data_IF_968533427435
#
_entry.id   IF_968533427435
#
_cell.length_a   1.000
_cell.length_b   1.000
_cell.length_c   1.000
_cell.angle_alpha   90.00
_cell.angle_beta   90.00
_cell.angle_gamma   90.00
#
_symmetry.space_group_name_H-M   'P 1'
#
loop_
_entity.id
_entity.type
_entity.pdbx_description
1 polymer ?
#
# COMPACT_ATOMS: atom_id res chain seq x y z
N UNK A 1 14.57 -0.89 -5.41
CA UNK A 1 14.24 -1.99 -5.26
C UNK A 1 15.55 -2.42 -6.30
N UNK A 2 16.31 -1.58 -7.31
CA UNK A 2 17.64 -2.26 -8.19
C UNK A 2 18.64 -1.86 -7.05
N UNK A 3 18.87 -1.53 -5.96
CA UNK A 3 19.76 -1.91 -4.94
C UNK A 3 19.17 -3.57 -3.95
N UNK A 4 18.40 -3.82 -4.38
CA UNK A 4 17.61 -4.94 -3.14
C UNK A 4 18.03 -6.20 -4.01
N UNK A 5 17.71 -5.79 -5.70
CA UNK A 5 17.86 -6.99 -6.73
C UNK A 5 19.61 -7.39 -6.77
N UNK A 6 20.70 -6.00 -6.72
CA UNK A 6 22.19 -6.16 -6.79
C UNK A 6 22.53 -7.14 -5.73
N UNK A 7 22.06 -6.60 -4.12
CA UNK A 7 22.49 -7.23 -3.01
C UNK A 7 22.72 -8.78 -2.75
N UNK A 8 21.27 -9.22 -3.43
CA UNK A 8 20.93 -10.53 -3.46
C UNK A 8 21.21 -11.35 -4.54
N UNK A 9 22.19 -10.61 -5.90
CA UNK A 9 22.68 -11.51 -6.90
C UNK A 9 24.00 -11.54 -6.59
N UNK A 10 24.67 -10.38 -5.80
CA UNK A 10 26.03 -10.53 -5.17
C UNK A 10 25.69 -11.76 -4.23
N UNK A 11 24.80 -11.78 -3.23
CA UNK A 11 24.77 -12.87 -2.30
C UNK A 11 24.63 -14.42 -2.38
N UNK A 12 24.23 -14.28 -3.63
CA UNK A 12 23.52 -15.60 -4.68
C UNK A 12 25.19 -15.93 -4.84
N UNK A 13 25.83 -15.19 -5.50
CA UNK A 13 26.90 -15.62 -6.26
C UNK A 13 28.29 -15.91 -5.34
N UNK A 14 28.35 -15.46 -3.84
CA UNK A 14 28.65 -15.73 -2.93
C UNK A 14 28.95 -17.08 -2.11
N UNK A 15 27.37 -17.51 -2.24
CA UNK A 15 27.25 -18.83 -1.72
C UNK A 15 27.46 -19.46 -2.96
N UNK A 16 27.17 -19.70 -3.86
CA UNK A 16 27.32 -20.40 -5.21
C UNK A 16 28.79 -20.74 -4.79
N UNK A 17 29.98 -19.86 -5.09
CA UNK A 17 31.17 -19.69 -4.71
C UNK A 17 31.95 -20.84 -3.36
N UNK A 18 30.89 -20.34 -2.36
CA UNK A 18 31.57 -21.20 -1.56
C UNK A 18 30.97 -22.61 -1.40
N UNK A 19 29.90 -23.04 -2.11
CA UNK A 19 29.46 -24.45 -2.64
C UNK A 19 30.55 -24.93 -3.26
N UNK A 20 31.13 -24.12 -4.54
CA UNK A 20 31.63 -25.03 -4.83
C UNK A 20 33.48 -25.36 -4.79
N UNK A 21 33.72 -24.13 -3.64
CA UNK A 21 34.73 -24.39 -3.11
C UNK A 21 34.50 -25.47 -2.07
N UNK A 22 33.74 -25.67 -1.19
CA UNK A 22 33.64 -27.02 -0.52
C UNK A 22 33.32 -28.17 -1.21
N UNK A 23 32.95 -28.10 -2.53
CA UNK A 23 32.54 -29.42 -3.49
C UNK A 23 33.60 -29.65 -3.63
N UNK A 24 34.48 -29.25 -4.53
CA UNK A 24 35.84 -29.13 -4.44
C UNK A 24 36.82 -29.80 -3.58
N UNK A 25 36.70 -29.59 -2.40
CA UNK A 25 37.67 -30.07 -1.12
C UNK A 25 37.11 -31.73 -1.20
N UNK A 26 35.46 -31.83 -1.05
CA UNK A 26 35.15 -33.23 -1.00
C UNK A 26 35.16 -33.96 -2.23
N UNK A 27 35.40 -33.64 -3.50
CA UNK A 27 35.78 -34.30 -4.55
C UNK A 27 37.68 -34.84 -4.39
N UNK A 28 37.91 -33.66 -3.77
CA UNK A 28 39.70 -34.13 -3.57
C UNK A 28 39.91 -34.83 -2.65
N UNK A 29 39.31 -34.80 -1.58
CA UNK A 29 38.79 -35.95 -0.46
C UNK A 29 38.85 -36.93 -0.80
N UNK A 30 37.82 -37.03 -1.50
CA UNK A 30 37.22 -39.05 -2.10
C UNK A 30 38.24 -39.16 -3.08
N UNK A 31 38.99 -38.53 -3.77
CA UNK A 31 40.12 -39.02 -4.46
C UNK A 31 41.55 -39.34 -4.37
N UNK A 32 41.41 -38.91 -3.02
CA UNK A 32 43.24 -38.94 -1.99
C UNK A 32 42.39 -40.05 -1.18
N UNK A 33 41.42 -40.60 -1.01
CA UNK A 33 41.04 -41.26 -0.09
C UNK A 33 40.97 -42.86 -0.94
N UNK A 34 40.49 -42.86 -2.11
CA UNK A 34 40.35 -44.17 -2.94
C UNK A 34 42.46 -44.34 -3.28
N UNK A 35 42.69 -43.26 -3.42
CA UNK A 35 44.18 -43.62 -3.48
C UNK A 35 45.19 -44.05 -2.23
N UNK A 36 44.93 -43.41 -1.21
CA UNK A 36 45.29 -43.43 -0.10
C UNK A 36 45.03 -44.10 0.96
N UNK A 37 43.46 -44.85 1.24
CA UNK A 37 42.71 -45.63 1.90
C UNK A 37 42.07 -44.30 2.82
N UNK A 38 40.94 -45.10 3.61
CA UNK A 38 40.14 -44.28 3.97
C UNK A 38 41.02 -42.87 5.59
N UNK A 39 40.59 -41.98 5.06
CA UNK A 39 40.37 -40.77 6.63
C UNK A 39 39.13 -40.99 7.15
N UNK A 40 39.55 -40.09 8.72
CA UNK A 40 38.45 -39.88 9.39
C UNK A 40 37.68 -38.38 8.66
N UNK A 41 36.51 -38.79 9.20
CA UNK A 41 35.51 -37.62 8.04
C UNK A 41 35.93 -36.80 9.26
N UNK A 42 36.44 -35.32 8.79
CA UNK A 42 36.41 -34.21 9.12
C UNK A 42 35.66 -33.21 9.50
N UNK A 43 35.06 -33.43 10.77
CA UNK A 43 34.30 -32.71 11.65
C UNK A 43 33.70 -31.13 10.87
N UNK A 44 34.99 -30.23 10.31
CA UNK A 44 34.73 -29.57 10.11
C UNK A 44 34.49 -28.87 9.13
N UNK A 45 34.64 -29.63 8.03
CA UNK A 45 33.67 -29.88 6.56
C UNK A 45 32.40 -30.41 6.93
N UNK A 46 32.07 -30.98 7.89
CA UNK A 46 30.62 -31.23 8.07
C UNK A 46 29.55 -30.06 8.78
N UNK A 47 30.54 -29.19 9.68
CA UNK A 47 29.71 -28.06 10.13
C UNK A 47 29.43 -27.01 9.34
N UNK A 48 31.05 -26.36 8.23
CA UNK A 48 30.50 -25.71 7.37
C UNK A 48 29.65 -25.79 6.24
N UNK A 49 29.41 -27.19 6.08
CA UNK A 49 28.57 -27.72 4.86
C UNK A 49 27.15 -27.43 5.62
N UNK A 50 26.80 -27.96 7.06
CA UNK A 50 25.80 -27.39 7.53
C UNK A 50 25.13 -25.85 7.51
N UNK A 51 26.28 -25.34 7.92
CA UNK A 51 26.27 -23.52 7.61
C UNK A 51 25.94 -23.13 6.85
N UNK A 52 26.34 -23.71 5.25
CA UNK A 52 26.01 -23.16 4.37
C UNK A 52 24.66 -23.58 3.47
N UNK A 53 24.29 -24.57 4.01
CA UNK A 53 22.93 -25.27 3.71
C UNK A 53 21.84 -24.24 4.45
N UNK A 54 22.76 -23.88 6.16
CA UNK A 54 21.38 -22.92 6.77
C UNK A 54 21.63 -21.54 6.04
N UNK A 55 22.26 -20.84 5.02
CA UNK A 55 22.66 -19.60 4.82
C UNK A 55 21.52 -19.80 3.30
N UNK A 56 22.13 -21.17 2.60
CA UNK A 56 21.04 -21.32 1.62
C UNK A 56 19.64 -20.99 1.43
N UNK A 57 19.05 -22.03 2.75
CA UNK A 57 17.45 -21.72 2.86
C UNK A 57 17.24 -20.39 2.88
N UNK A 58 18.39 -19.85 3.73
CA UNK A 58 17.79 -18.60 4.56
C UNK A 58 17.72 -17.36 3.13
N UNK A 59 18.40 -17.44 2.21
CA UNK A 59 18.63 -16.54 0.94
C UNK A 59 17.32 -17.25 0.21
N UNK A 60 17.20 -18.43 -0.29
CA UNK A 60 15.79 -18.89 -0.96
C UNK A 60 14.77 -18.16 -0.43
N UNK A 61 14.64 -18.23 0.82
CA UNK A 61 13.02 -17.76 1.53
C UNK A 61 12.96 -16.49 1.44
N UNK A 62 14.62 -15.41 1.33
CA UNK A 62 14.23 -13.69 1.72
C UNK A 62 13.84 -14.43 0.19
N UNK A 63 14.22 -13.97 -0.88
CA UNK A 63 14.02 -14.05 -2.27
C UNK A 63 12.67 -14.05 -2.67
N UNK A 64 12.13 -15.59 -2.06
CA UNK A 64 10.70 -15.57 -2.65
C UNK A 64 9.73 -14.39 -2.11
N UNK A 65 10.19 -13.86 -0.82
CA UNK A 65 9.32 -12.66 -0.32
C UNK A 65 10.05 -11.58 -1.02
N UNK A 66 11.02 -11.23 -1.46
CA UNK A 66 11.15 -9.91 -2.17
C UNK A 66 10.81 -10.37 -4.03
N UNK A 67 11.00 -11.32 -4.23
CA UNK A 67 9.78 -11.74 -5.71
C UNK A 67 8.56 -11.21 -5.62
N UNK A 68 7.80 -11.55 -4.44
CA UNK A 68 6.03 -11.46 -3.67
C UNK A 68 6.28 -9.64 -3.55
N UNK A 69 7.04 -9.24 -2.76
CA UNK A 69 7.01 -7.47 -3.09
C UNK A 69 7.38 -6.96 -4.10
N UNK A 70 8.45 -7.44 -5.46
CA UNK A 70 8.36 -6.27 -6.44
C UNK A 70 7.04 -7.03 -7.31
N UNK A 71 6.03 -7.82 -6.96
CA UNK A 71 4.84 -8.71 -7.87
C UNK A 71 4.03 -7.22 -7.06
N UNK A 72 3.72 -7.04 -5.83
CA UNK A 72 3.12 -5.94 -5.44
C UNK A 72 3.28 -4.92 -5.88
N UNK A 73 4.70 -4.30 -5.95
CA UNK A 73 4.96 -3.22 -6.52
C UNK A 73 4.58 -2.49 -8.15
N UNK A 74 4.79 -4.24 -8.32
CA UNK A 74 4.20 -3.71 -9.83
C UNK A 74 2.80 -3.55 -10.36
N UNK A 75 2.00 -3.67 -9.23
CA UNK A 75 0.55 -3.99 -9.45
C UNK A 75 0.27 -2.63 -8.69
N UNK A 76 0.59 -1.62 -8.06
CA UNK A 76 0.36 0.17 -7.93
C UNK A 76 1.51 0.96 -8.78
N UNK A 77 2.36 0.22 -9.51
CA UNK A 77 3.12 1.33 -10.24
C UNK A 77 2.67 2.28 -10.97
N UNK A 78 1.34 2.09 -11.82
CA UNK A 78 0.77 2.84 -12.49
C UNK A 78 0.01 4.12 -11.57
N UNK A 79 -0.53 3.64 -10.68
CA UNK A 79 -1.32 4.56 -9.82
C UNK A 79 0.06 5.43 -8.71
N UNK A 80 1.49 5.09 -8.88
CA UNK A 80 2.32 5.81 -8.42
C UNK A 80 2.66 6.56 -9.08
N UNK A 81 3.36 6.55 -10.35
CA UNK A 81 3.61 7.33 -11.52
C UNK A 81 2.68 8.55 -11.58
N UNK A 82 1.30 8.29 -11.39
CA UNK A 82 -0.07 9.39 -11.69
C UNK A 82 0.37 10.03 -10.82
N UNK A 83 0.49 9.54 -9.32
CA UNK A 83 0.74 10.09 -7.79
C UNK A 83 2.25 11.07 -7.08
N UNK A 84 3.33 10.98 -8.83
CA UNK A 84 4.49 11.87 -8.93
C UNK A 84 4.54 12.69 -10.05
N UNK A 85 3.48 12.78 -11.16
CA UNK A 85 3.30 13.82 -11.85
C UNK A 85 2.72 15.04 -10.94
N UNK A 86 3.28 16.42 -11.97
CA UNK A 86 2.65 17.60 -11.11
C UNK A 86 1.23 17.33 -11.09
N UNK A 87 0.26 18.12 -10.24
CA UNK A 87 -0.90 18.46 -9.74
C UNK A 87 -1.71 18.34 -10.76
N UNK A 88 -1.44 19.27 -11.97
CA UNK A 88 -1.90 19.33 -13.24
C UNK A 88 -2.72 17.95 -13.81
N UNK A 89 -1.71 17.03 -13.80
CA UNK A 89 -1.59 15.97 -14.51
C UNK A 89 -2.39 14.90 -13.78
N UNK A 90 -2.02 14.70 -12.26
CA UNK A 90 -3.44 14.27 -11.52
C UNK A 90 -4.33 14.60 -11.73
N UNK A 91 -4.55 15.88 -11.33
CA UNK A 91 -6.45 16.62 -12.03
C UNK A 91 -6.40 15.65 -13.03
N UNK A 92 -5.94 15.68 -13.80
CA UNK A 92 -6.10 15.08 -15.70
C UNK A 92 -6.73 13.79 -15.63
N UNK A 93 -5.71 13.22 -14.84
CA UNK A 93 -5.80 11.76 -14.49
C UNK A 93 -7.24 10.95 -13.90
N UNK A 94 -7.99 12.19 -12.94
CA UNK A 94 -9.31 12.10 -12.48
C UNK A 94 -10.43 12.28 -13.71
N UNK A 95 -11.47 10.96 -13.76
CA UNK A 95 -12.68 11.31 -14.50
C UNK A 95 -13.28 12.68 -14.07
N UNK A 96 -13.78 13.42 -15.16
CA UNK A 96 -14.71 14.49 -14.88
C UNK A 96 -16.11 14.57 -15.02
N UNK A 97 -16.83 14.48 -14.54
CA UNK A 97 -18.68 14.13 -14.59
C UNK A 97 -18.67 15.34 -16.14
N UNK A 98 -18.25 16.74 -15.95
CA UNK A 98 -18.67 17.61 -17.26
C UNK A 98 -18.33 17.80 -18.34
N UNK A 99 -16.46 16.98 -18.05
CA UNK A 99 -16.07 17.01 -19.71
C UNK A 99 -16.56 15.87 -20.55
N UNK A 100 -17.70 14.68 -19.65
CA UNK A 100 -18.23 13.49 -20.05
C UNK A 100 -19.72 13.68 -21.07
N UNK A 101 -19.37 15.15 -20.69
CA UNK A 101 -21.15 15.45 -21.38
C UNK A 101 -21.12 15.74 -22.82
N UNK A 102 -22.44 15.71 -23.56
CA UNK A 102 -22.08 16.40 -25.08
C UNK A 102 -22.55 17.49 -24.94
N UNK A 103 -22.16 18.58 -25.98
CA UNK A 103 -23.07 19.66 -26.02
C UNK A 103 -24.66 19.51 -25.74
N UNK A 104 -25.29 18.99 -26.26
CA UNK A 104 -26.45 19.18 -25.94
C UNK A 104 -27.09 18.35 -24.72
N UNK A 105 -26.36 17.78 -24.27
CA UNK A 105 -26.26 17.54 -22.69
C UNK A 105 -25.54 18.88 -21.87
N UNK A 106 -25.08 19.86 -21.93
CA UNK A 106 -24.95 20.64 -21.61
C UNK A 106 -25.59 21.86 -21.95
N UNK A 107 -26.13 22.01 -22.84
CA UNK A 107 -27.54 23.10 -23.37
C UNK A 107 -28.38 22.78 -22.26
N UNK A 108 -28.94 21.41 -22.43
CA UNK A 108 -30.69 20.95 -20.90
C UNK A 108 -29.49 21.99 -19.70
N UNK A 109 -28.44 21.43 -19.29
CA UNK A 109 -27.97 22.11 -18.06
C UNK A 109 -27.99 23.72 -18.23
N UNK A 110 -27.47 24.42 -19.15
CA UNK A 110 -27.69 25.73 -19.13
C UNK A 110 -28.73 26.40 -19.18
N UNK A 111 -30.16 25.38 -19.96
CA UNK A 111 -31.99 25.84 -19.99
C UNK A 111 -32.39 25.28 -18.31
N UNK A 112 -31.99 24.65 -17.67
CA UNK A 112 -32.28 24.64 -16.46
C UNK A 112 -32.00 25.70 -15.16
N UNK A 113 -30.67 26.24 -15.30
CA UNK A 113 -30.04 27.15 -14.81
C UNK A 113 -30.93 28.35 -14.90
N UNK A 114 -31.12 28.79 -16.60
CA UNK A 114 -31.91 29.99 -16.87
C UNK A 114 -33.59 29.76 -16.08
N UNK A 115 -34.14 28.30 -16.15
CA UNK A 115 -35.67 28.34 -15.65
C UNK A 115 -35.48 28.73 -14.30
N UNK A 116 -34.73 28.16 -13.30
CA UNK A 116 -34.11 28.55 -12.00
C UNK A 116 -34.63 30.05 -11.92
N UNK A 117 -33.51 31.00 -12.61
CA UNK A 117 -33.10 32.02 -12.86
C UNK A 117 -34.71 33.01 -12.65
N UNK A 118 -34.95 32.34 -13.83
CA UNK A 118 -36.63 32.73 -14.24
C UNK A 118 -37.55 32.74 -13.29
N UNK A 119 -37.52 31.53 -12.40
CA UNK A 119 -38.51 31.07 -11.60
C UNK A 119 -38.41 32.22 -10.25
N UNK A 120 -36.64 32.49 -9.65
CA UNK A 120 -36.34 32.85 -8.86
C UNK A 120 -37.02 34.78 -9.62
N UNK A 121 -37.03 34.93 -10.47
CA UNK A 121 -37.32 36.91 -10.81
C UNK A 121 -38.36 36.71 -10.28
N UNK A 122 -39.80 35.64 -11.15
CA UNK A 122 -41.40 35.84 -11.00
C UNK A 122 -41.71 35.75 -9.39
N UNK A 123 -40.74 34.80 -8.39
CA UNK A 123 -41.08 35.32 -7.10
C UNK A 123 -40.95 36.51 -6.40
N UNK A 124 -39.68 36.93 -7.04
CA UNK A 124 -39.18 38.50 -6.63
C UNK A 124 -40.35 39.25 -6.77
N UNK A 125 -40.93 39.42 -8.03
CA UNK A 125 -41.35 40.66 -9.01
C UNK A 125 -42.71 40.28 -8.38
N UNK A 126 -43.26 39.12 -7.87
CA UNK A 126 -44.45 38.68 -7.68
C UNK A 126 -44.88 39.77 -6.16
N UNK A 127 -43.73 39.03 -5.45
CA UNK A 127 -43.68 39.94 -3.80
C UNK A 127 -43.60 41.73 -3.91
N UNK A 128 -42.36 42.00 -4.78
CA UNK A 128 -42.70 43.41 -5.33
C UNK A 128 -43.94 44.19 -5.42
N UNK A 129 -44.84 43.39 -6.36
CA UNK A 129 -45.81 43.93 -7.23
C UNK A 129 -47.15 43.89 -5.52
N UNK A 130 -46.97 42.88 -5.09
CA UNK A 130 -47.72 42.40 -4.14
C UNK A 130 -47.56 43.55 -2.93
N UNK A 131 -46.40 44.04 -2.44
CA UNK A 131 -45.95 44.50 -1.20
C UNK A 131 -46.42 45.97 -1.70
N UNK A 132 -46.11 46.05 -3.45
CA UNK A 132 -46.28 47.74 -3.66
C UNK A 132 -47.74 48.01 -3.83
N UNK A 133 -48.82 46.85 -4.32
CA UNK A 133 -50.52 47.34 -3.84
C UNK A 133 -50.93 47.00 -2.94
N UNK A 134 -50.07 46.20 -1.89
CA UNK A 134 -50.27 46.67 -0.07
C UNK A 134 -50.41 48.30 -0.34
N UNK A 135 -49.23 48.55 -0.17
CA UNK A 135 -48.47 49.98 0.58
C UNK A 135 -49.65 51.09 -0.26
N UNK A 136 -49.87 50.85 -1.66
CA UNK A 136 -50.97 51.91 -2.49
C UNK A 136 -52.61 51.60 -1.56
N UNK A 137 -52.42 50.45 -1.74
CA UNK A 137 -54.39 50.49 -1.25
C UNK A 137 -54.43 50.79 0.43
N UNK A 138 -53.69 50.63 1.45
CA UNK A 138 -53.12 51.30 2.24
C UNK A 138 -53.25 52.82 2.80
N UNK A 139 -52.42 53.39 1.86
CA UNK A 139 -52.29 54.76 1.61
C UNK A 139 -53.49 55.56 1.12
N UNK A 140 -53.81 55.10 0.45
CA UNK A 140 -55.52 55.46 -0.43
C UNK A 140 -56.41 56.21 0.14
N UNK A 141 -56.42 57.33 1.11
CA UNK A 141 -57.37 57.75 1.60
C UNK A 141 -57.97 58.67 0.54
N UNK A 142 -59.43 57.91 0.39
CA UNK A 142 -60.55 58.74 -0.50
C UNK A 142 -61.85 59.31 0.10
N UNK A 143 -61.33 59.74 1.96
CA UNK A 143 -62.59 60.32 2.13
C UNK A 143 -62.87 61.72 1.92
N UNK A 144 -62.08 62.42 1.08
CA UNK A 144 -62.20 63.91 0.69
C UNK A 144 -63.15 64.13 -0.55
N UNK A 145 -62.83 62.64 -1.45
CA UNK A 145 -63.54 62.53 -2.47
C UNK A 145 -65.00 61.83 -2.21
N UNK A 146 -65.06 61.35 -1.16
CA UNK A 146 -66.65 60.84 -0.92
C UNK A 146 -67.28 61.95 0.07
N UNK A 147 -66.58 62.55 0.85
CA UNK A 147 -67.42 63.78 1.23
C UNK A 147 -67.88 64.97 0.16
N UNK A 148 -66.93 65.13 -0.91
CA UNK A 148 -67.09 66.29 -1.49
C UNK A 148 -68.32 65.38 -2.65
N UNK A 149 -68.63 64.64 -2.96
CA UNK A 149 -69.56 64.12 -4.11
C UNK A 149 -70.66 63.71 -4.06
N UNK A 150 -71.18 64.25 -2.77
CA UNK A 150 -72.89 64.73 -2.11
C UNK A 150 -73.49 63.43 -2.78
N UNK A 151 -74.95 63.80 -3.63
CA UNK A 151 -76.13 62.39 -3.43
C UNK A 151 -75.47 61.69 -4.95
N UNK A 152 -74.30 61.84 -5.32
CA UNK A 152 -73.76 61.28 -6.40
C UNK A 152 -73.72 58.98 -5.36
N UNK A 153 -74.05 58.58 -6.85
CA UNK A 153 -73.86 56.99 -6.77
C UNK A 153 -72.42 56.52 -5.97
N UNK A 154 -71.99 56.01 -4.20
CA UNK A 154 -71.43 55.97 -4.07
C UNK A 154 -70.54 54.63 -4.58
N UNK A 155 -71.53 53.53 -5.59
CA UNK A 155 -70.60 52.29 -6.09
C UNK A 155 -70.37 52.82 -6.94
N UNK A 156 -70.14 54.06 -8.03
CA UNK A 156 -70.09 54.46 -9.04
C UNK A 156 -68.36 55.21 -8.36
N UNK A 157 -68.59 55.83 -7.42
CA UNK A 157 -67.80 56.34 -7.32
C UNK A 157 -65.88 55.19 -6.99
N UNK A 158 -66.86 54.46 -5.66
CA UNK A 158 -65.82 53.87 -5.42
C UNK A 158 -65.23 52.38 -6.55
N UNK A 159 -65.68 52.07 -7.48
CA UNK A 159 -65.67 51.77 -8.91
C UNK A 159 -64.47 52.41 -9.87
N UNK A 160 -64.46 53.96 -9.85
CA UNK A 160 -63.70 54.43 -10.23
C UNK A 160 -62.55 55.12 -9.65
N UNK A 161 -62.47 55.31 -8.22
CA UNK A 161 -61.09 55.53 -7.66
C UNK A 161 -60.70 53.93 -7.12
N UNK A 162 -60.87 52.52 -7.31
CA UNK A 162 -60.36 51.36 -7.28
C UNK A 162 -59.76 51.27 -8.53
N UNK A 163 -60.21 51.95 -10.00
CA UNK A 163 -59.67 51.73 -11.09
C UNK A 163 -57.61 52.24 -11.00
N UNK A 164 -57.43 53.16 -10.12
CA UNK A 164 -56.22 53.18 -9.96
C UNK A 164 -54.85 52.14 -9.75
N UNK A 165 -55.68 51.14 -8.90
CA UNK A 165 -54.66 49.81 -8.54
C UNK A 165 -54.83 48.46 -9.56
N UNK A 166 -55.71 48.86 -11.04
CA UNK A 166 -55.87 48.32 -11.68
C UNK A 166 -54.70 47.65 -12.72
N UNK A 167 -53.50 48.84 -12.98
CA UNK A 167 -52.56 48.49 -13.78
C UNK A 167 -51.67 47.78 -12.92
N UNK A 168 -51.42 47.57 -11.61
CA UNK A 168 -50.49 46.52 -10.71
C UNK A 168 -51.90 45.01 -10.56
N UNK A 169 -52.85 45.23 -10.16
CA UNK A 169 -53.74 44.12 -10.65
C UNK A 169 -53.40 42.87 -11.25
N UNK A 170 -53.22 44.14 -12.88
CA UNK A 170 -53.13 43.36 -14.24
C UNK A 170 -51.67 42.89 -14.23
N UNK A 171 -50.76 43.21 -14.11
CA UNK A 171 -49.13 42.80 -13.89
C UNK A 171 -49.00 42.00 -12.98
N UNK A 172 -49.80 41.96 -11.63
CA UNK A 172 -49.72 40.83 -10.73
C UNK A 172 -50.28 39.30 -11.53
N UNK A 173 -51.23 39.37 -12.20
CA UNK A 173 -52.40 38.14 -13.01
C UNK A 173 -51.29 38.14 -14.18
N UNK A 174 -50.71 38.81 -14.85
CA UNK A 174 -50.06 38.54 -16.01
C UNK A 174 -48.86 37.86 -15.57
N UNK A 175 -47.83 37.78 -14.22
CA UNK A 175 -46.97 36.99 -13.45
C UNK A 175 -47.80 35.67 -12.96
N UNK A 176 -48.71 35.77 -12.44
CA UNK A 176 -49.44 34.47 -11.74
C UNK A 176 -50.06 33.58 -13.18
N UNK A 177 -50.41 34.39 -14.59
CA UNK A 177 -50.38 33.45 -15.50
C UNK A 177 -49.07 32.93 -16.24
N UNK A 178 -48.01 33.24 -16.42
CA UNK A 178 -46.52 33.59 -16.31
C UNK A 178 -45.97 32.17 -15.87
N UNK A 179 -46.70 32.09 -14.64
CA UNK A 179 -45.82 30.94 -13.44
C UNK A 179 -46.30 29.37 -13.86
N UNK A 180 -47.38 28.97 -14.34
CA UNK A 180 -47.75 27.51 -14.72
C UNK A 180 -46.81 27.31 -16.10
N UNK A 181 -46.63 28.48 -17.24
CA UNK A 181 -45.87 27.83 -18.18
C UNK A 181 -44.24 27.99 -18.02
N UNK A 182 -43.52 28.59 -17.14
CA UNK A 182 -42.29 28.39 -16.51
C UNK A 182 -42.03 27.30 -15.93
N UNK A 183 -43.14 26.97 -14.90
CA UNK A 183 -43.16 25.46 -14.29
C UNK A 183 -43.62 24.25 -15.35
N UNK A 184 -44.10 24.23 -16.44
CA UNK A 184 -44.42 23.36 -16.99
C UNK A 184 -43.15 22.93 -18.27
N UNK A 185 -42.42 24.20 -18.76
CA UNK A 185 -40.95 24.54 -19.04
C UNK A 185 -40.11 23.65 -18.26
N UNK A 186 -39.76 23.81 -16.80
CA UNK A 186 -38.97 23.36 -15.82
C UNK A 186 -38.83 21.96 -15.61
N UNK A 187 -40.26 21.60 -15.85
CA UNK A 187 -40.87 19.73 -15.34
C UNK A 187 -40.31 19.20 -16.98
N UNK A 188 -40.51 19.66 -18.28
CA UNK A 188 -40.09 18.76 -19.08
C UNK A 188 -38.26 19.05 -19.48
N UNK A 189 -37.96 20.05 -19.04
CA UNK A 189 -36.42 20.33 -18.54
C UNK A 189 -35.94 19.58 -17.64
N UNK A 190 -36.47 19.12 -16.98
CA UNK A 190 -36.16 18.31 -15.82
C UNK A 190 -35.82 16.59 -16.07
N UNK A 191 -37.19 16.47 -16.50
CA UNK A 191 -37.25 15.07 -17.20
C UNK A 191 -35.94 14.53 -17.76
N UNK A 192 -35.59 15.75 -18.84
CA UNK A 192 -34.44 15.62 -19.80
C UNK A 192 -32.64 15.26 -18.70
N UNK A 193 -32.75 16.41 -18.06
CA UNK A 193 -31.90 16.21 -17.05
C UNK A 193 -31.61 14.84 -16.27
N UNK A 194 -32.83 14.53 -15.63
CA UNK A 194 -32.65 13.22 -15.22
C UNK A 194 -31.47 12.22 -15.38
N UNK A 195 -31.52 12.10 -16.64
CA UNK A 195 -30.45 11.34 -17.09
C UNK A 195 -29.08 11.42 -17.30
N UNK A 196 -28.91 13.33 -17.51
CA UNK A 196 -27.33 13.62 -17.28
C UNK A 196 -27.32 13.25 -15.90
N UNK A 197 -28.33 13.55 -14.84
CA UNK A 197 -27.72 13.55 -13.84
C UNK A 197 -27.31 12.27 -12.95
N UNK A 198 -27.87 11.00 -13.88
CA UNK A 198 -27.70 9.40 -13.53
C UNK A 198 -26.10 9.31 -14.21
N UNK A 199 -25.99 10.23 -15.21
CA UNK A 199 -24.64 9.84 -16.00
C UNK A 199 -23.05 10.83 -15.08
N UNK A 200 -23.70 12.13 -14.58
CA UNK A 200 -22.80 12.64 -13.27
C UNK A 200 -22.81 12.08 -12.55
N UNK A 201 -23.47 11.35 -11.86
CA UNK A 201 -23.17 10.51 -11.15
C UNK A 201 -22.83 9.46 -11.07
N UNK A 202 -22.46 8.28 -12.06
CA UNK A 202 -21.80 7.82 -12.63
C UNK A 202 -20.23 8.13 -12.58
N UNK A 203 -20.04 9.01 -13.10
CA UNK A 203 -18.59 9.30 -13.22
C UNK A 203 -18.06 9.74 -11.68
N UNK A 204 -18.89 10.60 -11.04
CA UNK A 204 -18.70 10.70 -9.61
C UNK A 204 -18.43 9.73 -8.95
N UNK A 205 -18.80 8.31 -9.30
CA UNK A 205 -18.33 7.51 -8.20
C UNK A 205 -17.26 6.66 -8.87
N UNK A 206 -16.94 6.86 -10.13
CA UNK A 206 -15.51 6.27 -10.29
C UNK A 206 -14.68 7.06 -10.42
N UNK A 207 -14.80 8.56 -10.18
CA UNK A 207 -13.60 9.47 -9.99
C UNK A 207 -13.44 9.25 -8.26
N UNK A 208 -14.16 8.82 -7.76
CA UNK A 208 -14.34 8.15 -6.03
C UNK A 208 -13.62 7.23 -6.03
N UNK A 209 -14.17 5.88 -7.04
CA UNK A 209 -13.32 5.07 -6.48
C UNK A 209 -11.88 5.03 -7.23
N UNK A 210 -12.06 6.00 -8.27
CA UNK A 210 -10.42 6.35 -8.55
C UNK A 210 -9.13 6.84 -7.31
N UNK A 211 -10.29 7.79 -6.89
CA UNK A 211 -8.92 8.13 -5.82
C UNK A 211 -9.22 7.68 -4.71
N UNK A 212 -9.93 6.63 -4.24
CA UNK A 212 -9.21 5.85 -3.09
C UNK A 212 -8.42 4.50 -3.75
N UNK A 213 -8.25 4.20 -4.64
CA UNK A 213 -7.26 3.12 -5.65
C UNK A 213 -6.04 4.11 -5.62
N UNK A 214 -5.88 5.46 -5.71
CA UNK A 214 -4.99 6.63 -5.66
C UNK A 214 -4.26 6.09 -4.15
N UNK A 215 -5.43 6.83 -3.33
CA UNK A 215 -4.91 6.26 -1.81
C UNK A 215 -4.37 5.37 -1.45
N UNK A 216 -5.14 4.02 -1.33
CA UNK A 216 -4.56 3.02 -1.51
C UNK A 216 -3.26 2.48 -1.94
N UNK A 217 -3.20 2.71 -2.81
CA UNK A 217 -1.76 2.65 -3.53
C UNK A 217 -0.72 3.08 -3.01
N UNK A 218 -0.54 4.72 -2.36
CA UNK A 218 0.16 5.10 -1.59
C UNK A 218 0.30 4.65 0.07
N UNK A 219 -0.26 3.80 0.24
CA UNK A 219 -0.72 2.95 1.77
C UNK A 219 0.39 2.33 1.61
N UNK A 220 0.29 1.42 0.42
CA UNK A 220 0.98 0.50 0.22
C UNK A 220 2.02 0.58 -0.10
N UNK A 221 2.49 1.93 -0.74
CA UNK A 221 4.29 2.25 -1.12
C UNK A 221 4.43 2.56 0.18
N UNK A 222 4.25 3.13 1.29
CA UNK A 222 4.64 3.42 2.47
C UNK A 222 5.52 1.90 3.19
N UNK A 223 4.39 0.68 3.08
CA UNK A 223 4.31 -0.15 3.40
C UNK A 223 5.59 -1.17 2.63
N UNK A 224 5.76 -0.85 1.45
CA UNK A 224 6.53 -1.59 0.62
C UNK A 224 7.89 -0.71 0.97
N UNK A 225 8.42 0.54 0.65
CA UNK A 225 9.70 1.01 1.31
C UNK A 225 10.01 0.23 2.68
N UNK A 226 9.48 0.63 3.73
CA UNK A 226 9.58 -0.38 5.15
C UNK A 226 10.24 -1.90 4.41
N UNK A 227 9.34 -2.34 4.05
CA UNK A 227 9.80 -4.10 3.75
C UNK A 227 11.14 -3.83 2.75
N UNK A 228 11.13 -3.32 1.99
CA UNK A 228 12.10 -3.31 1.17
C UNK A 228 13.78 -2.66 1.98
N UNK A 229 13.15 -1.87 2.85
CA UNK A 229 14.82 -1.24 3.49
C UNK A 229 15.11 -2.88 5.06
N UNK A 230 14.56 -3.17 5.30
CA UNK A 230 14.49 -4.50 6.08
C UNK A 230 14.69 -5.51 5.44
N UNK A 231 14.57 -5.96 3.78
CA UNK A 231 15.33 -6.71 2.99
C UNK A 231 16.69 -5.98 2.39
N UNK A 232 17.19 -5.35 2.24
CA UNK A 232 18.29 -4.62 2.46
C UNK A 232 19.13 -4.91 3.76
N UNK A 233 18.70 -4.69 4.76
CA UNK A 233 18.98 -5.17 6.03
C UNK A 233 19.80 -6.23 6.01
N UNK A 234 18.61 -7.09 5.71
CA UNK A 234 18.81 -8.70 6.26
C UNK A 234 20.31 -9.06 5.16
N UNK A 235 20.08 -8.50 3.81
CA UNK A 235 20.82 -9.46 2.50
C UNK A 235 22.14 -8.77 3.42
N UNK A 236 22.24 -7.23 3.16
CA UNK A 236 23.81 -7.08 3.83
C UNK A 236 24.49 -7.65 5.18
N UNK A 237 23.48 -8.06 6.03
CA UNK A 237 23.99 -9.21 7.30
C UNK A 237 24.32 -10.51 6.81
N UNK A 238 23.31 -11.34 5.55
CA UNK A 238 23.73 -12.36 5.38
C UNK A 238 24.93 -12.22 4.22
N UNK A 239 25.10 -11.39 3.32
CA UNK A 239 26.37 -11.40 2.82
C UNK A 239 27.43 -12.06 3.68
N UNK A 240 27.79 -10.64 5.26
CA UNK A 240 28.41 -10.85 5.77
C UNK A 240 29.18 -12.12 6.34
N UNK A 241 27.73 -12.87 6.76
CA UNK A 241 27.83 -14.45 6.64
C UNK A 241 28.33 -14.72 6.20
N UNK A 242 27.85 -15.13 5.12
CA UNK A 242 28.28 -15.51 3.68
C UNK A 242 29.69 -15.71 3.31
N UNK A 243 30.79 -14.42 3.07
CA UNK A 243 31.74 -13.86 3.04
C UNK A 243 32.54 -14.24 4.25
N UNK A 244 32.44 -14.44 5.62
CA UNK A 244 32.96 -15.22 6.79
C UNK A 244 32.95 -16.65 6.65
N UNK A 245 31.84 -17.14 6.43
CA UNK A 245 31.86 -18.42 6.18
C UNK A 245 33.06 -18.69 4.46
N UNK A 246 32.83 -18.42 3.63
CA UNK A 246 33.64 -18.63 2.60
C UNK A 246 34.85 -18.07 3.00
N UNK A 247 35.41 -17.56 3.77
CA UNK A 247 36.76 -17.27 3.88
C UNK A 247 37.38 -18.27 4.72
N UNK A 248 36.24 -18.87 5.59
CA UNK A 248 36.63 -19.98 6.39
C UNK A 248 36.99 -21.59 5.77
N UNK A 249 36.21 -21.42 4.93
CA UNK A 249 35.76 -22.49 3.63
C UNK A 249 37.43 -23.07 3.07
N UNK A 250 37.58 -21.37 2.41
CA UNK A 250 38.82 -21.25 1.73
C UNK A 250 40.22 -21.78 3.08
N UNK A 251 40.21 -21.27 4.23
CA UNK A 251 41.27 -21.43 4.67
C UNK A 251 41.29 -22.84 5.08
N UNK A 252 40.54 -23.61 5.53
CA UNK A 252 40.02 -25.03 5.43
C UNK A 252 40.87 -25.82 3.96
N UNK A 253 40.09 -25.35 3.12
CA UNK A 253 40.66 -25.98 1.78
C UNK A 253 41.90 -25.93 1.68
N UNK A 254 42.93 -24.84 2.27
CA UNK A 254 44.35 -24.44 2.07
C UNK A 254 45.13 -25.41 2.56
N UNK A 255 44.56 -25.85 4.37
CA UNK A 255 44.82 -26.59 5.24
C UNK A 255 45.41 -28.14 5.16
N UNK A 256 43.97 -28.77 4.07
CA UNK A 256 43.75 -29.46 3.75
C UNK A 256 44.58 -30.37 2.68
N UNK A 257 44.84 -29.20 1.32
CA UNK A 257 45.50 -29.52 0.24
C UNK A 257 47.30 -29.63 0.97
N UNK A 258 47.61 -29.24 2.21
CA UNK A 258 48.86 -29.21 2.70
C UNK A 258 49.14 -30.38 3.38
N UNK A 259 48.19 -30.40 4.08
CA UNK A 259 48.03 -31.89 4.98
C UNK A 259 48.46 -33.12 3.72
N UNK A 260 47.23 -33.21 2.53
CA UNK A 260 47.97 -34.46 1.78
C UNK A 260 48.81 -34.17 1.25
N UNK A 261 49.51 -33.20 0.68
CA UNK A 261 50.71 -32.81 -0.16
C UNK A 261 52.07 -33.60 1.33
N UNK A 262 51.88 -33.36 2.41
CA UNK A 262 52.34 -33.93 3.11
C UNK A 262 52.71 -35.35 3.34
N UNK A 263 51.06 -35.80 3.50
CA UNK A 263 51.37 -37.46 3.31
C UNK A 263 51.64 -38.22 2.27
N UNK A 264 51.07 -37.37 1.12
CA UNK A 264 51.96 -38.27 -0.33
C UNK A 264 53.61 -38.14 -0.16
N UNK A 265 54.25 -36.62 0.38
CA UNK A 265 55.71 -36.91 0.78
C UNK A 265 55.87 -38.04 1.26
N UNK A 266 55.22 -38.00 2.55
CA UNK A 266 55.70 -39.00 3.37
C UNK A 266 56.01 -40.35 3.09
N UNK A 267 54.72 -40.59 2.02
CA UNK A 267 54.50 -42.05 1.76
C UNK A 267 55.51 -42.56 0.19
N UNK A 268 56.24 -41.80 -0.27
CA UNK A 268 57.32 -41.59 -1.06
C UNK A 268 58.60 -41.87 -0.34
N UNK A 269 59.08 -41.19 0.72
CA UNK A 269 60.37 -41.58 1.71
C UNK A 269 59.99 -42.61 2.22
N UNK A 270 59.19 -43.68 1.81
CA UNK A 270 59.86 -45.37 2.77
C UNK A 270 60.27 -46.21 1.85
N UNK A 271 61.33 -46.34 2.04
CA UNK A 271 62.18 -47.29 2.05
C UNK A 271 62.11 -48.63 2.13
N UNK A 272 61.99 -49.95 1.90
CA UNK A 272 61.68 -51.19 2.03
C UNK A 272 62.43 -51.91 3.16
N UNK A 273 61.71 -52.48 4.24
CA UNK A 273 62.17 -53.49 5.07
C UNK A 273 63.10 -54.24 4.25
N UNK A 274 64.45 -54.26 4.94
CA UNK A 274 65.63 -55.48 4.64
C UNK A 274 64.70 -56.43 5.53
N UNK A 275 64.73 -57.80 4.76
CA UNK A 275 64.50 -58.64 5.33
C UNK A 275 65.20 -59.42 6.32
N UNK A 276 65.16 -60.21 7.78
CA UNK A 276 65.96 -60.94 8.39
C UNK A 276 64.45 -61.42 9.61
N UNK A 277 64.59 -63.48 8.99
CA UNK A 277 64.28 -64.05 9.94
C UNK A 277 65.24 -65.20 10.41
N UNK A 278 65.09 -65.76 10.87
CA UNK A 278 63.94 -65.67 12.64
C UNK A 278 64.57 -66.55 13.48
N UNK A 279 63.98 -66.08 15.06
CA UNK A 279 64.09 -66.83 15.86
C UNK A 279 63.36 -66.71 17.27
N UNK A 280 62.05 -67.55 17.88
CA UNK A 280 61.57 -67.74 18.50
C UNK A 280 61.86 -66.77 20.02
N UNK A 281 60.65 -67.17 20.63
CA UNK A 281 60.26 -67.39 22.19
C UNK A 281 60.63 -67.14 23.34
N UNK A 282 60.02 -66.57 23.92
CA UNK A 282 59.93 -67.12 25.49
C UNK A 282 58.90 -66.22 26.50
N UNK A 283 58.00 -66.63 27.00
CA UNK A 283 56.61 -65.75 27.78
C UNK A 283 57.45 -65.34 29.28
N UNK A 284 57.20 -64.37 30.05
CA UNK A 284 56.57 -64.60 31.48
C UNK A 284 56.46 -62.88 31.49
N UNK A 285 55.27 -63.15 32.82
CA UNK A 285 54.59 -62.47 33.32
C UNK A 285 54.99 -61.61 34.13
N UNK A 286 54.41 -60.64 34.86
CA UNK A 286 54.47 -60.02 36.18
C UNK A 286 55.14 -58.64 36.05
N UNK A 287 54.55 -57.34 36.19
CA UNK A 287 53.51 -57.00 37.33
C UNK A 287 54.48 -55.65 37.77
N UNK A 288 53.97 -54.49 38.16
CA UNK A 288 54.30 -53.42 39.28
C UNK A 288 54.49 -52.22 38.97
N UNK A 289 53.20 -51.75 39.46
CA UNK A 289 53.29 -50.14 39.69
C UNK A 289 54.24 -49.23 39.78
N UNK A 290 54.23 -47.71 38.79
CA UNK A 290 53.18 -47.35 39.89
C UNK A 290 52.87 -45.57 39.04
N UNK A 291 51.69 -44.93 39.29
CA UNK A 291 51.34 -43.32 40.28
C UNK A 291 51.97 -42.13 39.26
N UNK A 292 51.13 -41.37 38.59
CA UNK A 292 50.05 -40.31 39.61
C UNK A 292 49.51 -39.50 38.48
N UNK A 293 48.24 -39.66 38.09
CA UNK A 293 47.35 -38.29 38.78
C UNK A 293 46.05 -37.99 38.30
N UNK A 294 44.81 -37.64 39.04
CA UNK A 294 43.82 -36.49 39.03
C UNK A 294 43.06 -36.24 37.65
N UNK A 295 41.94 -36.04 37.21
CA UNK A 295 40.55 -36.34 38.63
C UNK A 295 39.36 -36.38 37.35
N UNK A 296 38.45 -36.00 37.94
CA UNK A 296 37.11 -36.31 37.23
C UNK A 296 36.76 -34.79 36.90
N UNK A 297 35.51 -34.31 35.98
CA UNK A 297 34.42 -34.34 36.57
C UNK A 297 33.32 -34.86 35.63
N UNK A 298 32.44 -36.04 35.59
CA UNK A 298 31.25 -35.68 35.88
C UNK A 298 30.11 -34.63 35.62
N UNK A 299 29.26 -35.13 34.48
CA UNK A 299 28.15 -34.53 34.53
C UNK A 299 27.31 -33.87 35.27
N UNK A 300 26.84 -33.13 35.01
CA UNK A 300 25.34 -32.80 35.34
C UNK A 300 24.76 -31.51 35.85
N UNK A 301 23.99 -30.65 35.11
CA UNK A 301 23.14 -29.82 36.03
C UNK A 301 22.04 -29.05 34.13
N UNK A 302 20.98 -29.57 33.67
CA UNK A 302 19.72 -29.35 33.87
C UNK A 302 19.34 -27.51 33.48
N UNK A 303 18.22 -27.92 32.54
CA UNK A 303 17.24 -26.84 32.03
C UNK A 303 17.41 -25.59 31.71
N UNK A 304 17.02 -24.95 30.84
CA UNK A 304 16.12 -24.03 30.73
C UNK A 304 15.54 -23.42 29.07
N UNK A 305 15.10 -24.78 28.43
CA UNK A 305 14.49 -24.27 27.52
C UNK A 305 12.92 -24.22 27.41
N UNK A 306 12.10 -22.75 28.23
CA UNK A 306 11.46 -22.88 28.11
C UNK A 306 11.26 -21.07 28.02
N UNK A 307 11.90 -20.39 27.59
CA UNK A 307 11.23 -18.91 27.04
C UNK A 307 11.48 -18.12 25.67
N UNK A 308 11.27 -19.20 25.03
CA UNK A 308 10.88 -18.06 23.23
C UNK A 308 9.29 -18.57 22.71
N UNK A 309 8.94 -19.27 22.82
CA UNK A 309 7.40 -18.91 22.69
C UNK A 309 6.37 -18.82 23.46
N UNK A 310 6.33 -16.83 23.84
CA UNK A 310 5.42 -16.15 24.38
C UNK A 310 5.48 -15.03 23.56
N UNK A 311 5.52 -15.15 22.12
CA UNK A 311 4.73 -13.97 20.97
C UNK A 311 3.98 -14.57 19.72
N UNK A 312 3.92 -15.55 20.62
CA UNK A 312 2.95 -16.32 19.20
C UNK A 312 1.71 -16.15 20.26
N UNK A 313 0.97 -15.43 20.11
CA UNK A 313 -0.99 -15.32 20.12
C UNK A 313 -1.70 -13.81 20.62
N UNK A 314 -1.75 -13.82 19.82
CA UNK A 314 -2.91 -12.31 19.85
C UNK A 314 -3.21 -11.28 18.62
N UNK A 315 -2.86 -11.85 17.13
CA UNK A 315 -3.28 -11.14 16.07
C UNK A 315 -4.61 -11.29 15.24
N UNK A 316 -5.87 -11.38 15.60
CA UNK A 316 -6.95 -10.71 15.03
C UNK A 316 -7.30 -10.16 15.96
N UNK A 317 -8.85 -9.06 15.61
CA UNK A 317 -7.98 -7.56 14.85
C UNK A 317 -8.79 -6.69 15.49
N UNK A 318 -7.79 -5.56 15.62
CA UNK A 318 -8.20 -3.98 15.91
C UNK A 318 -6.81 -3.05 15.52
N UNK A 319 -7.28 -2.52 15.14
CA UNK A 319 -6.69 -1.00 14.52
C UNK A 319 -7.29 -0.06 14.38
N UNK A 320 -8.40 0.27 14.81
CA UNK A 320 -8.87 1.66 15.51
C UNK A 320 -7.68 2.60 15.35
N UNK A 321 -7.18 3.19 14.50
CA UNK A 321 -6.02 3.99 14.49
C UNK A 321 -6.66 5.23 14.80
N UNK A 322 -6.42 6.31 15.54
CA UNK A 322 -6.95 7.29 16.49
C UNK A 322 -6.74 8.66 15.55
N UNK A 323 -5.94 8.61 14.11
CA UNK A 323 -5.74 9.64 13.59
C UNK A 323 -6.47 9.62 12.18
N UNK A 324 -7.52 8.71 12.21
CA UNK A 324 -8.50 8.68 10.84
C UNK A 324 -9.78 9.33 11.12
N UNK A 325 -10.13 9.18 12.25
CA UNK A 325 -11.70 9.55 12.80
C UNK A 325 -11.49 10.87 13.12
N UNK A 326 -10.81 11.34 13.30
CA UNK A 326 -10.31 13.25 13.17
C UNK A 326 -10.37 13.67 12.08
N UNK A 327 -9.83 13.15 10.62
CA UNK A 327 -10.27 13.26 9.47
C UNK A 327 -11.79 13.29 8.70
N UNK A 328 -12.43 12.17 9.47
CA UNK A 328 -13.73 12.00 8.81
C UNK A 328 -14.30 12.46 9.71
N UNK A 329 -14.04 12.87 10.92
CA UNK A 329 -15.28 13.66 11.86
C UNK A 329 -15.44 15.67 11.49
N UNK A 330 -14.50 15.47 10.75
CA UNK A 330 -14.00 17.02 10.02
C UNK A 330 -14.85 17.21 8.78
N UNK A 331 -15.17 16.08 7.83
CA UNK A 331 -15.51 16.30 6.65
C UNK A 331 -16.93 15.85 6.85
N UNK A 332 -17.81 15.11 8.00
CA UNK A 332 -19.29 14.99 8.43
C UNK A 332 -20.25 16.33 8.73
N UNK A 333 -19.05 17.21 9.23
CA UNK A 333 -19.73 18.93 9.56
C UNK A 333 -20.11 19.91 7.95
N UNK A 334 -19.54 19.47 7.51
CA UNK A 334 -19.20 20.43 5.72
C UNK A 334 -20.96 20.12 4.73
N UNK A 335 -21.39 19.32 4.99
CA UNK A 335 -22.66 18.52 4.37
C UNK A 335 -23.73 18.05 4.78
N UNK A 336 -24.67 19.29 5.63
CA UNK A 336 -25.43 19.85 6.67
C UNK A 336 -26.15 21.10 6.32
N UNK A 337 -26.00 21.23 5.05
CA UNK A 337 -26.91 22.66 4.84
C UNK A 337 -26.94 22.68 3.37
N UNK A 338 -27.81 21.79 3.34
CA UNK A 338 -28.92 22.87 2.33
C UNK A 338 -29.84 21.76 1.76
#
# INVERSE_FOLDING_TARGET
MEALSAISTSTLAELDKAESVLQSETDAENEFQSEHGKRKVNSSATEMGAELQKWKQAFTKASENNSELQRAMQLHLQNLRVLASPLSEVKSALPNAWSALTDEELAVKTRIEQLFAKINEVKVQRTNLYTKLRDQVMTDDITKDVVTSGSANPQSLFAEQLKKHDPLVEQIEMYLNAQPKVLDALTKANVEFVVIKQKIDLVEQQREAKIQSLVYSYDVYEDLIDKQKKGMEFYIKLQKNVQSLLERIQDFHQVQEKERATIVEKSKSKVPPRPSVPYKHSEANASGTGIKSSARPRLKFYCNYIKFMCLFYSVLPKLKTPRLSAIYERWKYCCNCY
#
